data_IF_126097803573
#
_entry.id   IF_126097803573
#
_cell.length_a   1.000
_cell.length_b   1.000
_cell.length_c   1.000
_cell.angle_alpha   90.00
_cell.angle_beta   90.00
_cell.angle_gamma   90.00
#
_symmetry.space_group_name_H-M   'P 1'
#
loop_
_entity.id
_entity.type
_entity.pdbx_description
1 polymer ?
#
# COMPACT_ATOMS: atom_id res chain seq x y z
N UNK A 1 4.15 -13.37 -1.49
CA UNK A 1 4.29 -13.24 -2.52
C UNK A 1 5.27 -12.15 -2.09
N UNK A 2 6.41 -11.40 -2.74
CA UNK A 2 6.86 -10.55 -2.63
C UNK A 2 6.01 -9.31 -4.10
N UNK A 3 6.36 -7.89 -3.74
CA UNK A 3 6.08 -6.94 -4.73
C UNK A 3 6.51 -7.42 -6.21
N UNK A 4 5.60 -6.94 -6.76
CA UNK A 4 6.08 -6.97 -8.19
C UNK A 4 7.43 -6.44 -8.69
N UNK A 5 7.38 -5.10 -8.17
CA UNK A 5 8.60 -3.95 -8.15
C UNK A 5 9.28 -3.89 -6.58
N UNK A 6 10.41 -3.55 -7.05
CA UNK A 6 10.98 -3.09 -6.10
C UNK A 6 10.97 -1.95 -5.06
N UNK A 7 10.51 -1.58 -4.42
CA UNK A 7 10.13 -0.62 -3.08
C UNK A 7 11.53 0.42 -3.17
N UNK A 8 11.20 1.83 -3.21
CA UNK A 8 12.14 2.45 -2.92
C UNK A 8 12.50 2.55 -1.19
N UNK A 9 13.75 2.04 -1.03
CA UNK A 9 14.50 2.49 0.51
C UNK A 9 13.86 3.50 1.34
N UNK A 10 13.75 4.73 0.84
CA UNK A 10 13.59 5.57 1.85
C UNK A 10 12.04 6.16 2.28
N UNK A 11 11.13 5.15 1.51
CA UNK A 11 9.81 5.06 1.88
C UNK A 11 9.68 3.85 2.92
N UNK A 12 8.63 4.32 4.04
CA UNK A 12 8.01 3.73 5.23
C UNK A 12 7.76 2.03 4.40
N UNK A 13 8.31 1.23 5.29
CA UNK A 13 7.75 -0.49 4.98
C UNK A 13 6.34 -0.55 4.89
N UNK A 14 5.74 -1.19 4.03
CA UNK A 14 4.36 -1.46 3.99
C UNK A 14 3.63 -1.82 2.89
N UNK A 15 2.04 -1.81 2.55
CA UNK A 15 1.85 -2.15 1.46
C UNK A 15 1.66 -1.38 0.42
N UNK A 16 1.52 -0.27 0.58
CA UNK A 16 1.65 1.21 0.03
C UNK A 16 3.12 1.77 -0.52
N UNK A 17 3.51 1.78 -1.71
CA UNK A 17 4.94 2.31 -1.84
C UNK A 17 5.27 3.12 -3.15
N UNK A 18 6.76 3.23 -3.28
CA UNK A 18 6.61 3.92 -4.82
C UNK A 18 7.98 3.39 -5.34
N UNK A 19 8.18 2.80 -6.42
CA UNK A 19 8.78 1.91 -7.44
C UNK A 19 10.11 3.07 -7.13
N UNK A 20 11.08 2.16 -6.75
CA UNK A 20 12.69 2.79 -6.50
C UNK A 20 13.19 3.24 -8.05
N UNK A 21 13.09 4.69 -7.69
CA UNK A 21 13.79 5.28 -9.04
C UNK A 21 13.20 5.85 -10.36
N UNK A 22 11.76 5.33 -9.82
CA UNK A 22 10.91 5.42 -11.10
C UNK A 22 9.72 7.18 -10.93
N UNK A 23 9.87 7.66 -9.71
CA UNK A 23 9.06 8.61 -9.12
C UNK A 23 10.05 10.37 -9.86
N UNK A 24 9.38 10.73 -10.96
CA UNK A 24 9.86 11.99 -11.33
C UNK A 24 9.31 13.42 -10.54
N UNK A 25 8.87 13.06 -9.48
CA UNK A 25 8.47 14.36 -8.33
C UNK A 25 7.91 15.49 -9.11
N UNK A 26 6.75 15.27 -9.50
CA UNK A 26 5.76 16.09 -9.93
C UNK A 26 4.89 16.47 -8.71
N UNK A 27 5.09 16.21 -7.51
CA UNK A 27 4.80 16.37 -6.69
C UNK A 27 3.03 16.06 -6.13
N UNK A 28 2.13 15.67 -7.24
CA UNK A 28 0.72 15.48 -6.95
C UNK A 28 0.63 14.64 -5.88
N UNK A 29 1.36 13.31 -5.47
CA UNK A 29 1.10 12.30 -4.22
C UNK A 29 1.06 13.60 -2.93
N UNK A 30 2.00 14.18 -2.97
CA UNK A 30 2.65 14.98 -1.70
C UNK A 30 1.10 16.00 -1.39
N UNK A 31 0.70 16.32 -2.66
CA UNK A 31 -0.60 17.69 -2.08
C UNK A 31 -1.85 16.64 -1.80
N UNK A 32 -2.12 15.49 -2.46
CA UNK A 32 -3.01 15.37 -2.14
C UNK A 32 -2.71 14.53 -0.55
N UNK A 33 -2.19 13.74 0.02
CA UNK A 33 -1.79 13.17 1.01
C UNK A 33 -0.63 13.84 1.87
N UNK A 34 -0.26 14.63 2.28
CA UNK A 34 0.99 14.96 2.42
C UNK A 34 1.80 14.33 3.84
N UNK A 35 0.73 14.09 4.58
CA UNK A 35 0.77 12.57 5.98
C UNK A 35 1.06 11.74 5.65
N UNK A 36 0.95 11.33 4.55
CA UNK A 36 1.21 9.67 4.28
C UNK A 36 2.72 10.10 3.30
N UNK A 37 2.78 10.78 1.87
CA UNK A 37 3.76 10.94 0.74
C UNK A 37 4.11 12.11 1.31
N UNK A 38 5.69 12.29 1.46
CA UNK A 38 6.49 13.54 1.25
C UNK A 38 7.19 13.60 0.36
N UNK A 39 7.79 14.83 -0.16
CA UNK A 39 9.34 14.62 -0.36
C UNK A 39 10.17 14.22 0.38
N UNK A 40 11.02 13.18 -0.64
CA UNK A 40 12.38 12.07 0.34
C UNK A 40 14.17 13.06 0.08
N UNK A 41 14.93 13.19 1.20
CA UNK A 41 15.73 13.92 0.72
C UNK A 41 16.46 13.36 -0.07
N UNK A 42 16.65 13.35 -1.36
CA UNK A 42 17.13 12.90 -2.32
C UNK A 42 17.71 13.57 -3.64
N UNK A 43 18.56 13.64 -4.59
CA UNK A 43 18.71 14.28 -5.51
C UNK A 43 18.62 13.41 -6.89
N UNK A 44 17.76 13.66 -7.62
CA UNK A 44 16.79 14.59 -7.76
C UNK A 44 15.61 14.00 -6.95
N UNK A 45 15.10 15.42 -6.22
CA UNK A 45 14.23 15.21 -5.05
C UNK A 45 12.87 14.70 -6.15
N UNK A 46 12.28 13.50 -4.87
CA UNK A 46 11.12 12.75 -5.21
C UNK A 46 10.17 12.47 -4.34
N UNK A 47 9.28 11.73 -4.18
CA UNK A 47 8.13 11.15 -3.39
C UNK A 47 8.35 10.22 -2.84
N UNK A 48 7.95 9.83 -1.58
CA UNK A 48 8.40 8.73 -0.90
C UNK A 48 7.30 8.51 0.26
N UNK A 49 6.54 7.19 0.26
CA UNK A 49 5.77 7.14 1.48
C UNK A 49 6.34 7.45 2.86
N UNK A 50 6.24 8.17 3.27
CA UNK A 50 6.54 8.56 5.33
C UNK A 50 5.76 7.92 6.37
N UNK A 51 4.98 7.54 5.74
CA UNK A 51 3.48 7.02 6.75
C UNK A 51 2.33 5.80 5.89
N UNK A 52 2.40 4.81 6.46
CA UNK A 52 1.44 3.52 5.79
C UNK A 52 -0.28 4.68 6.45
N UNK A 53 -1.06 4.52 5.52
CA UNK A 53 -2.29 4.68 5.73
C UNK A 53 -2.85 3.51 7.21
N UNK A 54 -3.71 4.48 8.14
CA UNK A 54 -4.04 3.73 9.18
C UNK A 54 -5.32 4.08 9.61
N UNK A 55 -6.45 4.80 8.98
CA UNK A 55 -7.70 4.93 9.15
C UNK A 55 -8.16 4.62 7.45
N UNK A 56 -9.54 4.60 7.62
CA UNK A 56 -10.31 4.76 6.27
C UNK A 56 -10.37 5.95 5.54
N UNK A 57 -9.80 7.12 6.43
CA UNK A 57 -9.53 8.48 5.16
C UNK A 57 -8.11 8.55 4.89
N UNK A 58 -7.47 8.02 5.64
CA UNK A 58 -5.96 7.80 4.87
C UNK A 58 -5.99 6.77 4.06
N UNK A 59 -6.96 5.29 3.84
CA UNK A 59 -7.00 4.97 2.83
C UNK A 59 -7.70 5.41 1.44
N UNK A 60 -9.18 6.09 1.77
CA UNK A 60 -9.16 7.02 0.73
C UNK A 60 -8.48 7.63 -0.56
N UNK A 61 -7.56 8.97 0.99
CA UNK A 61 -6.48 9.28 0.28
C UNK A 61 -5.70 8.34 -0.82
N UNK A 62 -4.78 7.61 -0.06
CA UNK A 62 -4.20 6.18 -0.74
C UNK A 62 -4.37 6.02 -2.00
N UNK A 63 -5.60 5.98 -1.91
CA UNK A 63 -6.53 5.38 -3.36
C UNK A 63 -6.61 6.22 -4.13
N UNK A 64 -6.47 7.60 -3.96
CA UNK A 64 -6.69 8.99 -4.47
C UNK A 64 -5.35 9.10 -5.20
N UNK A 65 -4.50 9.12 -4.47
CA UNK A 65 -2.74 9.14 -4.73
C UNK A 65 -2.43 7.69 -6.19
N UNK A 66 -3.00 6.84 -5.92
CA UNK A 66 -2.60 5.65 -6.89
C UNK A 66 -3.50 6.31 -8.05
N UNK A 67 -4.93 6.82 -8.16
CA UNK A 67 -5.88 7.26 -9.45
C UNK A 67 -4.99 8.66 -10.29
N UNK A 68 -4.33 9.48 -9.61
CA UNK A 68 -4.04 10.76 -9.82
C UNK A 68 -2.61 10.65 -10.18
N UNK A 69 -1.59 9.75 -9.75
CA UNK A 69 -0.26 9.78 -10.17
C UNK A 69 0.30 9.60 -11.73
N UNK A 70 0.99 10.63 -11.84
CA UNK A 70 1.25 10.71 -13.64
C UNK A 70 1.66 9.24 -14.23
N UNK A 71 2.60 8.84 -14.00
CA UNK A 71 3.56 7.90 -14.35
C UNK A 71 3.31 5.82 -13.50
N UNK A 72 2.37 5.81 -13.04
CA UNK A 72 1.81 4.69 -12.04
C UNK A 72 2.99 4.22 -11.26
N UNK A 73 3.96 5.10 -10.92
CA UNK A 73 5.36 4.71 -9.75
C UNK A 73 5.05 4.74 -8.70
N UNK A 74 4.34 4.62 -7.94
CA UNK A 74 3.11 4.45 -6.95
C UNK A 74 2.22 2.91 -6.88
N UNK A 75 2.33 2.14 -5.99
CA UNK A 75 2.17 1.06 -6.48
C UNK A 75 1.54 0.51 -4.93
N UNK A 76 0.58 -0.74 -5.17
CA UNK A 76 -0.01 -1.68 -3.90
C UNK A 76 0.51 -3.34 -3.87
N UNK A 77 1.08 -3.21 -2.96
CA UNK A 77 1.22 -4.69 -2.66
C UNK A 77 0.63 -5.68 -1.09
N UNK A 78 -0.52 -5.04 -1.23
CA UNK A 78 -1.43 -5.84 -0.37
C UNK A 78 -2.61 -6.20 -1.12
N UNK A 79 -3.71 -7.00 0.23
CA UNK A 79 -4.75 -7.90 0.10
C UNK A 79 -6.18 -6.71 -0.13
N UNK A 80 -5.95 -5.59 0.30
CA UNK A 80 -7.39 -4.96 0.87
C UNK A 80 -8.07 -5.02 -0.48
N UNK A 81 -9.58 -5.79 -0.57
CA UNK A 81 -10.48 -5.42 -1.79
C UNK A 81 -10.85 -4.24 -1.83
N UNK A 82 -11.23 -3.22 -1.39
CA UNK A 82 -11.32 -1.96 -1.46
C UNK A 82 -10.52 -1.13 -2.87
N UNK A 83 -9.27 -1.47 -1.95
CA UNK A 83 -7.46 -1.35 -2.95
C UNK A 83 -8.02 -1.51 -4.54
N UNK A 84 -7.76 -3.01 -4.27
CA UNK A 84 -7.77 -3.94 -5.49
C UNK A 84 -8.81 -3.73 -6.23
N UNK A 85 -10.07 -3.37 -5.77
CA UNK A 85 -11.27 -2.98 -6.84
C UNK A 85 -11.46 -1.75 -7.30
N UNK A 86 -10.76 -0.88 -6.73
CA UNK A 86 -10.36 0.85 -6.85
C UNK A 86 -9.04 1.37 -8.04
N UNK A 87 -8.19 0.85 -8.23
CA UNK A 87 -6.62 0.64 -8.91
C UNK A 87 -6.20 -0.72 -8.87
N UNK A 88 -7.00 -1.48 -9.87
CA UNK A 88 -6.49 -2.65 -9.88
C UNK A 88 -5.14 -2.72 -10.89
N UNK A 89 -4.90 -1.92 -11.78
CA UNK A 89 -3.63 -1.66 -12.32
C UNK A 89 -2.62 -1.18 -11.32
N UNK A 90 -2.50 -0.61 -10.30
CA UNK A 90 -1.91 -0.29 -9.37
C UNK A 90 -1.26 -1.44 -8.95
N UNK A 91 -1.74 -2.37 -8.76
CA UNK A 91 -1.95 -3.42 -7.26
C UNK A 91 -0.83 -4.49 -7.91
N UNK A 92 -0.12 -5.18 -6.79
CA UNK A 92 0.78 -6.04 -8.12
C UNK A 92 0.70 -7.33 -7.53
N UNK A 93 -0.38 -7.47 -7.21
CA UNK A 93 -1.21 -9.04 -7.11
C UNK A 93 -2.65 -8.99 -7.59
N UNK A 94 -2.61 -9.37 -9.19
CA UNK A 94 -3.96 -9.52 -9.55
C UNK A 94 -4.91 -10.71 -8.74
N UNK A 95 -5.92 -10.53 -8.08
CA UNK A 95 -6.98 -11.61 -8.74
C UNK A 95 -7.61 -11.98 -9.57
N UNK A 96 -7.20 -13.05 -9.91
CA UNK A 96 -7.61 -13.55 -10.95
C UNK A 96 -9.33 -14.34 -10.59
N UNK A 97 -9.95 -14.18 -11.60
CA UNK A 97 -11.29 -14.52 -11.47
C UNK A 97 -11.16 -16.02 -11.56
N UNK A 98 -11.89 -16.18 -10.40
CA UNK A 98 -12.09 -17.96 -9.43
C UNK A 98 -10.76 -18.39 -9.07
N UNK A 99 -9.45 -17.75 -8.64
CA UNK A 99 -8.29 -17.80 -7.79
C UNK A 99 -8.91 -17.27 -6.21
N UNK A 100 -9.18 -18.29 -5.23
CA UNK A 100 -9.80 -17.61 -3.93
C UNK A 100 -8.74 -16.72 -3.45
N UNK A 101 -8.86 -15.44 -2.71
CA UNK A 101 -8.26 -14.75 -2.32
C UNK A 101 -7.39 -15.72 -0.93
N UNK A 102 -5.97 -15.47 -1.05
CA UNK A 102 -5.43 -15.84 0.13
C UNK A 102 -5.63 -15.22 0.99
N UNK A 103 -6.58 -16.41 2.08
CA UNK A 103 -6.91 -15.40 3.35
C UNK A 103 -5.92 -15.21 4.08
N UNK A 104 -6.15 -13.98 4.79
CA UNK A 104 -5.14 -12.82 5.81
C UNK A 104 -4.62 -14.30 6.97
N UNK A 105 -3.37 -14.69 6.72
CA UNK A 105 -3.09 -15.17 7.89
C UNK A 105 -3.79 -14.86 9.16
N UNK A 106 -4.54 -15.52 9.68
CA UNK A 106 -4.82 -14.67 11.28
C UNK A 106 -4.48 -16.30 11.84
N UNK A 107 -3.62 -15.37 12.40
CA UNK A 107 -2.49 -15.77 13.18
C UNK A 107 -2.44 -16.48 14.24
N UNK A 108 -2.30 -18.08 14.09
CA UNK A 108 -2.87 -18.93 15.10
C UNK A 108 -3.10 -18.55 16.85
N UNK A 109 -2.31 -17.93 17.21
CA UNK A 109 -2.78 -17.45 18.49
C UNK A 109 -4.11 -16.83 19.04
N UNK A 110 -5.06 -16.08 17.88
CA UNK A 110 -6.07 -15.66 18.26
C UNK A 110 -7.25 -16.88 18.12
N UNK A 111 -6.53 -18.20 17.57
CA UNK A 111 -7.82 -19.05 18.01
C UNK A 111 -7.35 -19.69 19.46
N UNK A 112 -5.99 -19.65 19.89
CA UNK A 112 -5.86 -20.54 20.81
C UNK A 112 -6.39 -19.59 22.27
N UNK A 113 -6.59 -18.15 21.90
CA UNK A 113 -6.69 -17.31 23.08
C UNK A 113 -8.27 -17.38 23.01
N UNK A 114 -9.25 -17.21 22.05
CA UNK A 114 -10.45 -17.96 22.29
C UNK A 114 -11.06 -19.14 22.71
N UNK A 115 -10.57 -19.96 23.18
CA UNK A 115 -10.53 -21.04 23.04
C UNK A 115 -10.47 -21.49 24.71
N UNK A 116 -9.72 -20.37 25.28
CA UNK A 116 -9.65 -20.02 26.68
C UNK A 116 -10.09 -19.60 27.38
N UNK A 117 -10.91 -18.27 26.78
CA UNK A 117 -11.93 -17.79 27.53
C UNK A 117 -13.10 -18.14 27.16
N UNK A 118 -13.78 -19.21 26.73
CA UNK A 118 -14.65 -19.70 26.46
C UNK A 118 -14.69 -20.80 27.34
N UNK A 119 -13.88 -21.70 28.32
CA UNK A 119 -13.82 -22.66 29.14
C UNK A 119 -14.03 -22.33 30.70
N UNK A 120 -14.64 -21.03 31.16
CA UNK A 120 -14.58 -21.29 32.45
C UNK A 120 -15.71 -20.63 32.51
#
# INVERSE_FOLDING_TARGET
MPPRFTADPRSVPGDFYVIQNECMGCGIPQKIAPELVNWVESSPQHCGWVRQPASKKDLKRAIEILKQQDFGCHRYAGMDPRVLQSVPECCDYFVQPGVDMPQPRVSWWRRILKRLISGS
#
